data_IF_762512990992
#
_entry.id   IF_762512990992
#
_cell.length_a   1.000
_cell.length_b   1.000
_cell.length_c   1.000
_cell.angle_alpha   90.00
_cell.angle_beta   90.00
_cell.angle_gamma   90.00
#
_symmetry.space_group_name_H-M   'P 1'
#
loop_
_entity.id
_entity.type
_entity.pdbx_description
1 polymer ?
#
# COMPACT_ATOMS: atom_id res chain seq x y z
N UNK A 1 83.87 13.30 -25.34
CA UNK A 1 83.01 14.15 -25.74
C UNK A 1 82.49 14.19 -27.34
N UNK A 2 80.85 13.75 -27.36
CA UNK A 2 80.25 14.97 -28.02
C UNK A 2 78.72 14.23 -28.25
N UNK A 3 78.06 15.03 -27.68
CA UNK A 3 76.54 14.93 -27.79
C UNK A 3 75.79 14.09 -28.25
N UNK A 4 76.07 13.33 -28.99
CA UNK A 4 74.73 12.27 -29.92
C UNK A 4 74.48 11.28 -28.99
N UNK A 5 75.02 10.85 -27.83
CA UNK A 5 74.63 9.70 -26.99
C UNK A 5 73.63 10.12 -25.95
N UNK A 6 73.68 11.57 -25.69
CA UNK A 6 72.59 12.14 -24.52
C UNK A 6 70.96 11.95 -25.42
N UNK A 7 70.91 12.15 -26.53
CA UNK A 7 69.38 12.38 -26.95
C UNK A 7 68.59 11.22 -26.96
N UNK A 8 69.54 9.89 -26.71
CA UNK A 8 68.47 9.22 -27.16
C UNK A 8 68.21 8.24 -25.76
N UNK A 9 68.48 8.58 -24.66
CA UNK A 9 68.14 8.24 -23.25
C UNK A 9 66.89 9.40 -22.92
N UNK A 10 66.61 10.31 -23.14
CA UNK A 10 65.35 11.18 -23.29
C UNK A 10 63.98 10.65 -24.11
N UNK A 11 64.09 9.69 -25.09
CA UNK A 11 62.84 9.00 -25.42
C UNK A 11 62.32 7.95 -25.34
N UNK A 12 63.38 6.96 -24.70
CA UNK A 12 63.09 5.61 -23.99
C UNK A 12 61.67 5.89 -23.02
N UNK A 13 62.33 7.22 -22.12
CA UNK A 13 61.12 7.32 -20.89
C UNK A 13 59.84 7.81 -21.10
N UNK A 14 59.87 8.40 -22.25
CA UNK A 14 58.15 9.00 -22.88
C UNK A 14 57.26 7.80 -23.33
N UNK A 15 57.77 6.64 -24.00
CA UNK A 15 56.91 5.58 -24.34
C UNK A 15 56.55 4.63 -23.08
N UNK A 16 56.90 4.97 -21.77
CA UNK A 16 56.28 4.44 -20.89
C UNK A 16 55.30 4.86 -19.83
N UNK A 17 54.92 6.15 -20.44
CA UNK A 17 53.67 6.40 -19.98
C UNK A 17 52.34 6.80 -20.42
N UNK A 18 52.22 6.00 -21.65
CA UNK A 18 50.92 6.09 -22.14
C UNK A 18 50.14 4.84 -21.05
N UNK A 19 49.44 5.37 -20.02
CA UNK A 19 48.46 4.41 -19.48
C UNK A 19 47.43 5.06 -20.53
N UNK A 20 46.95 4.32 -20.79
CA UNK A 20 45.51 3.98 -21.75
C UNK A 20 44.54 3.90 -20.80
N UNK A 21 43.92 4.74 -20.29
CA UNK A 21 42.70 4.92 -19.81
C UNK A 21 41.99 4.94 -20.70
N UNK A 22 41.05 3.97 -20.66
CA UNK A 22 40.02 3.39 -22.01
C UNK A 22 38.84 4.40 -21.48
N UNK A 23 37.88 5.03 -22.50
CA UNK A 23 36.86 5.87 -22.26
C UNK A 23 35.83 5.32 -21.38
N UNK A 24 35.49 5.81 -20.42
CA UNK A 24 34.56 5.26 -19.70
C UNK A 24 33.20 5.25 -20.76
N UNK A 25 32.02 4.13 -20.63
CA UNK A 25 31.14 4.44 -21.61
C UNK A 25 29.67 5.53 -20.82
N UNK A 26 29.21 5.64 -21.31
CA UNK A 26 28.06 6.72 -20.95
C UNK A 26 27.25 5.99 -20.39
N UNK A 27 26.49 5.96 -19.07
CA UNK A 27 25.99 5.33 -18.26
C UNK A 27 24.23 5.54 -18.48
N UNK A 28 24.28 3.90 -20.46
CA UNK A 28 23.10 4.00 -20.34
C UNK A 28 21.62 3.62 -20.08
N UNK A 29 22.05 3.11 -18.45
CA UNK A 29 21.04 2.55 -17.50
C UNK A 29 20.18 3.93 -17.47
N UNK A 30 20.41 4.82 -16.89
CA UNK A 30 19.30 6.69 -16.19
C UNK A 30 18.25 6.38 -17.47
N UNK A 31 18.55 6.23 -18.84
CA UNK A 31 17.37 6.68 -19.89
C UNK A 31 16.48 5.56 -20.21
N UNK A 32 17.06 3.94 -19.40
CA UNK A 32 15.54 2.70 -19.62
C UNK A 32 14.69 3.17 -18.45
N UNK A 33 15.57 3.26 -17.29
CA UNK A 33 14.67 3.51 -16.19
C UNK A 33 13.82 4.55 -16.31
N UNK A 34 13.77 5.97 -16.86
CA UNK A 34 13.37 6.83 -17.25
C UNK A 34 12.02 6.05 -18.05
N UNK A 35 12.66 6.05 -19.34
CA UNK A 35 11.33 5.50 -20.37
C UNK A 35 10.91 4.42 -19.75
N UNK A 36 10.72 4.03 -18.58
CA UNK A 36 9.73 2.80 -17.92
C UNK A 36 8.91 3.66 -17.35
N UNK A 37 9.91 4.39 -16.51
CA UNK A 37 9.04 5.10 -15.19
C UNK A 37 7.46 6.15 -16.07
N UNK A 38 8.06 6.76 -17.67
CA UNK A 38 7.08 7.64 -18.12
C UNK A 38 6.07 6.30 -18.98
N UNK A 39 6.52 5.05 -19.27
CA UNK A 39 5.49 4.42 -19.77
C UNK A 39 4.51 3.69 -18.76
N UNK A 40 4.75 4.15 -17.14
CA UNK A 40 4.22 3.35 -16.27
C UNK A 40 3.15 4.67 -15.97
N UNK A 41 3.90 5.80 -15.90
CA UNK A 41 2.67 6.67 -15.71
C UNK A 41 1.94 7.54 -16.79
N UNK A 42 1.95 6.67 -18.18
CA UNK A 42 1.22 6.95 -19.32
C UNK A 42 0.02 6.16 -18.92
N UNK A 43 0.39 4.35 -18.43
CA UNK A 43 -0.73 3.61 -18.18
C UNK A 43 -1.37 4.27 -17.20
N UNK A 44 -0.73 4.85 -15.87
CA UNK A 44 -1.48 5.15 -14.78
C UNK A 44 -2.35 6.43 -14.93
N UNK A 45 -1.95 7.21 -15.98
CA UNK A 45 -3.47 8.05 -16.98
C UNK A 45 -4.15 7.38 -18.04
N UNK A 46 -4.01 6.42 -18.05
CA UNK A 46 -4.97 5.40 -19.29
C UNK A 46 -6.51 5.30 -18.23
N UNK A 47 -6.67 5.87 -17.80
CA UNK A 47 -8.04 5.21 -17.00
C UNK A 47 -9.22 6.26 -17.54
N UNK A 48 -9.06 6.39 -18.70
CA UNK A 48 -10.12 7.05 -19.80
C UNK A 48 -10.58 6.61 -21.15
N UNK A 49 -10.13 5.12 -20.96
CA UNK A 49 -10.96 4.12 -22.31
C UNK A 49 -11.18 2.52 -21.95
N UNK A 50 -12.35 2.92 -20.75
CA UNK A 50 -13.64 1.71 -20.48
C UNK A 50 -14.96 1.77 -20.64
N UNK A 51 -15.54 1.98 -21.15
CA UNK A 51 -16.91 1.68 -21.59
C UNK A 51 -17.33 2.88 -21.61
N UNK A 52 -18.32 3.16 -22.72
CA UNK A 52 -19.88 3.91 -22.41
C UNK A 52 -20.53 2.87 -21.79
N UNK A 53 -20.92 2.58 -20.59
CA UNK A 53 -22.63 2.30 -20.30
C UNK A 53 -23.30 3.06 -20.97
N UNK A 54 -24.58 2.89 -21.52
CA UNK A 54 -26.06 2.98 -21.64
C UNK A 54 -26.63 3.24 -20.49
N UNK A 55 -27.21 4.43 -20.21
CA UNK A 55 -27.63 4.85 -18.98
C UNK A 55 -27.58 5.51 -17.79
N UNK A 56 -27.68 6.24 -17.53
CA UNK A 56 -27.52 7.06 -15.86
C UNK A 56 -27.90 6.14 -15.06
N UNK A 57 -27.43 5.28 -14.29
CA UNK A 57 -28.43 4.61 -12.98
C UNK A 57 -28.08 3.23 -12.82
N UNK A 58 -26.87 2.71 -12.14
CA UNK A 58 -27.29 1.68 -11.24
C UNK A 58 -26.90 0.13 -12.26
N UNK A 59 -25.46 0.97 -13.20
CA UNK A 59 -24.96 -0.42 -14.22
C UNK A 59 -24.49 -1.13 -12.77
N UNK A 60 -24.93 -2.70 -12.98
CA UNK A 60 -24.01 -3.18 -11.53
C UNK A 60 -22.59 -3.53 -11.98
N UNK A 61 -21.82 -3.77 -13.21
CA UNK A 61 -20.39 -3.89 -13.17
C UNK A 61 -19.58 -2.82 -12.70
N UNK A 62 -20.28 -1.05 -13.68
CA UNK A 62 -19.54 -0.18 -12.95
C UNK A 62 -19.38 0.10 -11.56
N UNK A 63 -20.97 -0.20 -10.41
CA UNK A 63 -20.56 -0.06 -9.17
C UNK A 63 -20.05 -0.84 -8.65
N UNK A 64 -19.65 -2.50 -9.10
CA UNK A 64 -18.99 -3.53 -8.62
C UNK A 64 -17.90 -3.02 -8.66
N UNK A 65 -17.31 -2.68 -10.08
CA UNK A 65 -15.97 -2.06 -10.45
C UNK A 65 -15.10 -0.63 -9.04
N UNK A 66 -16.28 0.10 -9.36
CA UNK A 66 -15.81 1.41 -8.84
C UNK A 66 -15.65 1.02 -6.72
N UNK A 67 -16.83 0.15 -6.37
CA UNK A 67 -16.11 -0.26 -5.37
C UNK A 67 -15.09 -1.29 -5.26
N UNK A 68 -14.71 -2.39 -6.01
CA UNK A 68 -13.38 -3.06 -5.94
C UNK A 68 -12.02 -2.04 -6.00
N UNK A 69 -12.33 -1.17 -7.00
CA UNK A 69 -10.79 -0.10 -6.50
C UNK A 69 -11.14 1.15 -5.56
N UNK A 70 -12.03 1.17 -4.88
CA UNK A 70 -12.21 2.40 -3.86
C UNK A 70 -11.10 2.16 -2.57
N UNK A 71 -10.85 0.60 -2.26
CA UNK A 71 -9.66 0.76 -0.71
C UNK A 71 -8.60 0.47 -1.55
N UNK A 72 -8.28 0.60 -2.90
CA UNK A 72 -6.87 0.43 -3.48
C UNK A 72 -6.47 1.64 -3.62
N UNK A 73 -7.38 3.28 -3.66
CA UNK A 73 -7.16 4.52 -4.05
C UNK A 73 -6.88 5.28 -2.09
N UNK A 74 -7.23 5.01 -1.34
CA UNK A 74 -6.69 5.15 -0.42
C UNK A 74 -5.82 4.83 0.85
N UNK A 75 -4.75 5.29 1.04
CA UNK A 75 -3.44 5.04 1.53
C UNK A 75 -3.27 4.52 3.00
N UNK A 76 -4.73 4.89 3.66
CA UNK A 76 -5.18 4.33 4.86
C UNK A 76 -5.75 3.57 5.02
N UNK A 77 -6.63 3.05 4.50
CA UNK A 77 -7.73 1.79 3.96
C UNK A 77 -6.80 0.84 3.66
N UNK A 78 -5.24 0.90 2.51
CA UNK A 78 -4.86 -0.08 1.90
C UNK A 78 -3.67 -0.33 3.06
N UNK A 79 -3.14 0.35 3.52
CA UNK A 79 -2.42 -0.15 4.72
C UNK A 79 -3.26 -0.89 5.83
N UNK A 80 -4.00 -0.53 6.58
CA UNK A 80 -4.86 -1.02 7.09
C UNK A 80 -5.24 -2.42 6.85
N UNK A 81 -5.92 -2.26 5.78
CA UNK A 81 -6.09 -3.90 5.43
C UNK A 81 -5.02 -4.90 5.11
N UNK A 82 -4.26 -4.54 4.55
CA UNK A 82 -2.92 -4.94 4.32
C UNK A 82 -2.13 -5.60 5.66
N UNK A 83 -2.29 -4.80 6.74
CA UNK A 83 -1.48 -4.75 8.11
C UNK A 83 -2.28 -5.82 9.04
N UNK A 84 -3.51 -5.93 8.66
CA UNK A 84 -4.49 -6.61 9.43
C UNK A 84 -4.60 -8.05 8.77
N UNK A 85 -4.07 -8.75 7.99
CA UNK A 85 -3.45 -9.50 7.28
C UNK A 85 -2.03 -10.42 7.56
N UNK A 86 -1.31 -9.27 7.51
CA UNK A 86 0.21 -9.24 7.88
C UNK A 86 0.02 -9.50 9.17
N UNK A 87 -0.31 -8.96 10.20
CA UNK A 87 -0.03 -8.83 11.38
C UNK A 87 -0.83 -10.27 11.73
N UNK A 88 -2.32 -10.59 12.01
CA UNK A 88 -2.36 -11.95 11.96
C UNK A 88 -1.44 -13.23 11.67
N UNK A 89 -1.32 -13.26 10.36
CA UNK A 89 -0.25 -14.36 9.61
C UNK A 89 0.38 -14.71 10.78
N UNK A 90 1.24 -13.39 11.24
CA UNK A 90 3.05 -13.31 12.13
C UNK A 90 2.42 -13.33 13.44
N UNK A 91 1.22 -13.19 14.00
CA UNK A 91 1.20 -13.33 16.05
C UNK A 91 -0.02 -14.57 16.43
N UNK A 92 -1.14 -14.60 15.41
CA UNK A 92 -2.07 -15.80 15.80
C UNK A 92 -2.03 -17.50 15.02
N UNK A 93 -2.61 -17.79 15.66
CA UNK A 93 -2.57 -19.44 15.04
C UNK A 93 -3.93 -19.63 14.32
N UNK A 94 -4.80 -18.33 14.58
CA UNK A 94 -5.92 -18.02 13.95
C UNK A 94 -6.09 -17.51 12.70
N UNK A 95 -5.38 -17.59 11.65
CA UNK A 95 -4.97 -16.46 11.30
C UNK A 95 -6.14 -15.92 10.49
N UNK A 96 -7.51 -16.47 10.32
CA UNK A 96 -8.22 -16.20 9.34
C UNK A 96 -9.46 -15.21 10.58
N UNK A 97 -9.42 -15.31 11.71
CA UNK A 97 -10.09 -14.96 12.55
C UNK A 97 -10.64 -13.22 12.65
N UNK A 98 -9.08 -12.77 12.79
CA UNK A 98 -9.08 -10.90 12.86
C UNK A 98 -9.44 -10.40 11.00
N UNK A 99 -9.51 -11.03 9.93
CA UNK A 99 -9.51 -10.54 8.73
C UNK A 99 -11.47 -10.65 8.59
N UNK A 100 -11.49 -11.80 9.03
CA UNK A 100 -13.49 -12.24 8.62
C UNK A 100 -13.76 -11.24 9.97
N UNK A 101 -13.26 -11.10 11.28
CA UNK A 101 -13.91 -10.33 11.95
C UNK A 101 -13.85 -8.47 11.21
N UNK A 102 -12.90 -7.98 10.55
CA UNK A 102 -12.88 -6.80 10.01
C UNK A 102 -13.85 -6.95 8.95
N UNK A 103 -13.88 -7.80 8.00
CA UNK A 103 -14.82 -8.20 6.70
C UNK A 103 -16.07 -7.54 7.11
N UNK A 104 -16.28 -8.83 8.65
CA UNK A 104 -17.90 -8.28 8.67
C UNK A 104 -18.25 -6.99 9.69
N UNK A 105 -17.71 -6.63 10.44
CA UNK A 105 -17.91 -5.20 11.00
C UNK A 105 -17.36 -4.00 9.66
N UNK A 106 -16.82 -4.00 9.13
CA UNK A 106 -16.75 -3.67 7.64
C UNK A 106 -18.17 -3.46 7.03
N UNK A 107 -18.71 -4.48 7.10
CA UNK A 107 -19.73 -4.92 6.05
C UNK A 107 -20.93 -3.89 6.65
N UNK A 108 -21.14 -4.20 8.08
CA UNK A 108 -21.51 -3.80 9.33
C UNK A 108 -21.68 -1.95 9.14
N UNK A 109 -20.70 -1.53 9.60
CA UNK A 109 -20.75 -0.19 9.49
C UNK A 109 -20.59 0.44 7.82
N UNK A 110 -20.04 -0.38 6.82
CA UNK A 110 -20.68 0.39 5.26
C UNK A 110 -21.96 0.71 5.68
N UNK A 111 -22.80 -0.65 6.00
CA UNK A 111 -24.78 -0.63 5.82
C UNK A 111 -24.68 0.62 6.96
N UNK A 112 -24.60 0.99 7.60
CA UNK A 112 -24.49 2.10 8.58
C UNK A 112 -24.46 3.48 7.90
N UNK A 113 -23.01 3.86 7.44
CA UNK A 113 -22.70 4.47 6.71
C UNK A 113 -23.73 4.82 5.38
N UNK A 114 -23.90 4.04 4.83
CA UNK A 114 -25.25 4.17 3.50
C UNK A 114 -26.57 4.86 4.59
N UNK A 115 -26.72 4.26 5.32
CA UNK A 115 -28.09 4.75 5.80
C UNK A 115 -27.92 5.55 6.37
N UNK A 116 -26.72 6.45 7.37
CA UNK A 116 -26.83 7.57 7.81
C UNK A 116 -26.28 8.68 7.34
N UNK A 117 -25.45 8.64 6.13
CA UNK A 117 -24.66 9.09 5.56
C UNK A 117 -22.99 9.69 6.43
N UNK A 118 -22.55 10.34 6.34
CA UNK A 118 -21.43 11.19 6.53
C UNK A 118 -21.62 12.31 7.69
N UNK A 119 -22.88 11.72 8.67
CA UNK A 119 -23.36 12.66 9.75
C UNK A 119 -22.86 11.92 11.05
N UNK A 120 -21.57 11.18 11.25
CA UNK A 120 -21.17 10.99 12.59
C UNK A 120 -19.69 10.99 12.80
N UNK A 121 -19.75 11.86 14.12
CA UNK A 121 -18.39 12.94 14.40
C UNK A 121 -17.21 11.84 14.55
N UNK A 122 -16.04 12.32 14.30
CA UNK A 122 -15.30 11.17 14.60
C UNK A 122 -14.63 10.42 14.20
N UNK A 123 -15.74 9.56 12.80
CA UNK A 123 -14.95 8.86 11.69
C UNK A 123 -13.67 9.29 11.42
N UNK A 124 -13.07 10.18 11.11
CA UNK A 124 -11.76 10.84 10.40
C UNK A 124 -10.71 10.04 12.00
N UNK A 125 -11.09 10.70 12.65
CA UNK A 125 -9.88 10.38 13.50
C UNK A 125 -9.62 8.98 14.48
N UNK A 126 -10.78 8.34 14.57
CA UNK A 126 -10.96 6.87 14.03
C UNK A 126 -10.52 5.91 13.52
N UNK A 127 -10.40 6.30 12.17
CA UNK A 127 -9.64 6.09 11.11
C UNK A 127 -8.18 6.15 11.27
N UNK A 128 -7.84 6.99 11.84
CA UNK A 128 -6.18 7.40 12.00
C UNK A 128 -5.83 7.48 13.21
N UNK A 129 -6.40 7.15 13.99
CA UNK A 129 -6.40 5.97 15.64
C UNK A 129 -6.21 4.69 14.99
N UNK A 130 -6.80 4.20 14.16
CA UNK A 130 -7.24 2.82 13.99
C UNK A 130 -5.45 2.50 13.28
N UNK A 131 -4.58 3.41 12.25
CA UNK A 131 -3.57 3.35 11.91
C UNK A 131 -2.49 3.09 12.88
N UNK A 132 -2.58 3.93 14.15
CA UNK A 132 -1.83 4.30 14.77
C UNK A 132 -1.37 3.20 15.61
N UNK A 133 -2.90 2.01 15.91
CA UNK A 133 -2.94 1.39 16.74
C UNK A 133 -2.48 -0.40 15.76
N UNK A 134 -2.99 -0.41 14.69
CA UNK A 134 -2.90 -1.44 13.88
C UNK A 134 -1.22 -1.50 13.65
N UNK A 135 -0.70 -0.12 13.22
CA UNK A 135 0.98 0.04 12.86
C UNK A 135 1.70 -0.51 14.50
N UNK A 136 1.23 -0.07 15.15
CA UNK A 136 1.92 -0.32 16.66
C UNK A 136 1.64 -1.90 17.00
N UNK A 137 0.70 -2.55 16.46
CA UNK A 137 0.49 -3.95 16.59
C UNK A 137 1.37 -4.80 16.19
N UNK A 138 1.67 -4.33 14.49
CA UNK A 138 2.48 -4.86 13.25
C UNK A 138 4.25 -4.50 13.98
N UNK A 139 4.57 -3.14 14.59
CA UNK A 139 5.86 -2.71 15.07
C UNK A 139 6.03 -3.59 16.15
N UNK A 140 5.32 -4.07 16.99
CA UNK A 140 5.38 -4.39 18.21
C UNK A 140 5.32 -6.22 17.96
N UNK A 141 4.64 -6.42 17.00
CA UNK A 141 4.02 -8.09 16.93
C UNK A 141 3.46 -8.33 18.01
N UNK A 142 3.04 -7.75 19.01
CA UNK A 142 1.94 -7.44 19.69
C UNK A 142 0.99 -9.22 19.74
N UNK A 143 1.32 -10.30 20.51
CA UNK A 143 0.60 -11.43 20.95
C UNK A 143 -0.73 -10.89 21.55
N UNK A 144 -1.89 -11.06 21.03
CA UNK A 144 -3.42 -10.83 21.80
C UNK A 144 -3.68 -12.87 21.55
N UNK A 145 -4.50 -12.61 22.95
CA UNK A 145 -5.15 -13.41 22.61
C UNK A 145 -6.83 -13.36 21.25
N UNK A 146 -6.71 -14.39 20.25
CA UNK A 146 -6.75 -14.22 19.25
C UNK A 146 -8.21 -13.44 19.14
N UNK A 147 -9.24 -13.19 20.19
CA UNK A 147 -10.64 -13.11 19.66
C UNK A 147 -11.11 -11.67 20.44
N UNK A 148 -9.38 -11.16 21.41
CA UNK A 148 -9.40 -9.92 21.65
C UNK A 148 -8.78 -8.96 20.59
N UNK A 149 -7.95 -9.30 19.61
CA UNK A 149 -7.14 -8.84 18.55
C UNK A 149 -8.16 -8.78 17.70
N UNK A 150 -9.13 -10.10 17.28
CA UNK A 150 -10.48 -9.86 16.15
C UNK A 150 -11.03 -8.60 16.89
N UNK A 151 -11.64 -8.31 17.94
CA UNK A 151 -12.36 -7.39 18.33
C UNK A 151 -11.65 -6.42 18.29
N UNK A 152 -10.66 -6.06 18.88
CA UNK A 152 -9.52 -4.75 18.50
C UNK A 152 -10.03 -3.99 16.73
N UNK A 153 -9.61 -5.08 16.08
CA UNK A 153 -9.31 -4.95 14.21
C UNK A 153 -10.95 -4.46 13.93
N UNK A 154 -11.94 -5.39 14.46
CA UNK A 154 -13.35 -5.17 14.33
C UNK A 154 -14.12 -3.99 14.48
N UNK A 155 -13.41 -3.78 15.50
CA UNK A 155 -13.99 -2.50 16.10
C UNK A 155 -13.74 -1.05 14.80
N UNK A 156 -12.45 -1.14 14.70
CA UNK A 156 -11.82 0.22 13.76
C UNK A 156 -12.73 0.16 12.50
N UNK A 157 -12.92 -1.34 11.73
CA UNK A 157 -13.43 -1.50 10.74
C UNK A 157 -14.66 -1.40 10.33
N UNK A 158 -15.32 -1.02 11.97
CA UNK A 158 -16.83 0.17 11.72
C UNK A 158 -16.53 1.03 11.44
N UNK A 159 -15.80 2.06 11.69
CA UNK A 159 -15.77 3.43 11.09
C UNK A 159 -15.26 3.75 9.83
N UNK A 160 -13.45 2.47 9.29
CA UNK A 160 -13.57 2.40 8.01
C UNK A 160 -15.05 2.04 6.91
N UNK A 161 -15.54 1.49 7.79
CA UNK A 161 -16.68 0.71 6.71
C UNK A 161 -18.19 1.90 6.83
N UNK A 162 -17.97 3.01 7.96
CA UNK A 162 -18.76 4.42 7.60
C UNK A 162 -18.41 5.10 7.21
N UNK A 163 -17.47 5.20 6.85
CA UNK A 163 -16.51 6.19 5.77
C UNK A 163 -16.95 5.93 4.10
N UNK A 164 -16.67 4.94 3.89
CA UNK A 164 -16.84 4.35 2.60
C UNK A 164 -18.45 3.55 2.51
N UNK A 165 -19.05 3.63 3.35
CA UNK A 165 -21.02 3.72 2.97
C UNK A 165 -21.05 4.81 2.73
N UNK A 166 -20.54 5.79 3.69
CA UNK A 166 -21.20 7.25 3.24
C UNK A 166 -20.44 7.91 1.77
N UNK A 167 -19.56 7.53 1.09
CA UNK A 167 -18.78 7.85 0.21
C UNK A 167 -19.75 7.00 -0.99
N UNK A 168 -20.65 6.40 -0.94
CA UNK A 168 -21.51 5.55 -1.99
C UNK A 168 -21.82 6.43 -3.22
N UNK A 169 -21.43 6.25 -4.62
CA UNK A 169 -21.99 7.41 -5.30
C UNK A 169 -23.21 7.47 -5.56
N UNK A 170 -23.96 7.95 -6.03
CA UNK A 170 -25.53 8.62 -5.89
C UNK A 170 -26.01 7.74 -6.98
N UNK A 171 -24.85 7.45 -8.52
CA UNK A 171 -25.85 6.53 -9.13
C UNK A 171 -25.31 5.32 -8.90
N UNK A 172 -24.53 4.57 -8.03
CA UNK A 172 -24.34 3.29 -8.27
C UNK A 172 -25.07 2.58 -6.99
N UNK A 173 -25.23 1.32 -7.68
CA UNK A 173 -25.91 -0.24 -6.77
C UNK A 173 -25.35 0.04 -5.67
N UNK A 174 -25.69 0.67 -4.16
CA UNK A 174 -24.95 -0.04 -3.36
C UNK A 174 -24.42 -1.48 -3.02
N UNK A 175 -25.40 -2.24 -3.22
CA UNK A 175 -25.38 -3.84 -3.12
C UNK A 175 -23.49 -4.19 -3.99
N UNK A 176 -23.99 -4.00 -5.14
CA UNK A 176 -22.88 -4.37 -5.86
C UNK A 176 -21.42 -3.67 -5.84
N UNK A 177 -21.54 -2.41 -5.21
CA UNK A 177 -20.50 -1.30 -4.46
C UNK A 177 -19.78 -2.15 -3.24
N UNK A 178 -20.85 -2.75 -2.44
CA UNK A 178 -20.36 -3.11 -1.62
C UNK A 178 -19.59 -4.29 -1.76
N UNK A 179 -20.27 -5.26 -2.30
CA UNK A 179 -19.55 -6.59 -2.97
C UNK A 179 -18.13 -6.31 -3.35
N UNK A 180 -18.03 -5.15 -4.48
CA UNK A 180 -16.75 -5.13 -4.87
C UNK A 180 -15.73 -4.58 -3.97
N UNK A 181 -15.78 -3.78 -2.97
CA UNK A 181 -15.32 -3.00 -1.80
C UNK A 181 -15.36 -4.55 -0.49
N UNK A 182 -15.96 -5.32 -0.31
CA UNK A 182 -15.68 -6.37 0.74
C UNK A 182 -14.68 -7.62 -0.21
N UNK A 183 -14.83 -7.69 -1.50
CA UNK A 183 -13.63 -8.56 -2.08
C UNK A 183 -12.58 -7.80 -2.15
N UNK A 184 -12.40 -6.65 -2.87
CA UNK A 184 -11.17 -6.04 -2.44
C UNK A 184 -10.83 -5.57 -1.06
N UNK A 185 -10.96 -6.04 0.27
CA UNK A 185 -10.80 -5.86 1.16
C UNK A 185 -10.24 -7.09 1.65
N UNK A 186 -10.66 -8.69 1.30
CA UNK A 186 -10.69 -9.77 0.81
C UNK A 186 -9.44 -10.08 0.67
N UNK A 187 -9.39 -9.67 -0.58
CA UNK A 187 -7.86 -10.01 -1.39
C UNK A 187 -6.70 -9.03 -0.47
N UNK A 188 -6.70 -7.92 -0.11
CA UNK A 188 -5.97 -7.30 0.16
C UNK A 188 -5.58 -7.95 1.71
N UNK A 189 -6.39 -8.61 2.38
CA UNK A 189 -5.97 -9.12 3.94
C UNK A 189 -5.32 -10.39 3.58
N UNK A 190 -5.71 -11.03 1.97
CA UNK A 190 -5.19 -12.39 1.26
C UNK A 190 -3.53 -12.02 1.72
N UNK A 191 -3.34 -10.89 0.83
CA UNK A 191 -2.29 -10.36 0.38
C UNK A 191 -1.37 -10.38 1.67
N UNK A 192 -1.74 -9.50 2.39
CA UNK A 192 -1.26 -9.57 3.78
C UNK A 192 -0.47 -10.30 4.37
N UNK A 193 -1.83 -11.79 4.47
CA UNK A 193 -1.58 -12.69 5.18
C UNK A 193 -0.19 -13.57 4.32
N UNK A 194 -0.49 -13.91 3.02
CA UNK A 194 0.83 -14.32 2.16
C UNK A 194 1.97 -13.79 2.34
N UNK A 195 2.24 -12.45 2.36
CA UNK A 195 3.31 -11.58 3.06
C UNK A 195 4.01 -11.60 4.26
N UNK A 196 2.98 -12.33 5.59
CA UNK A 196 3.34 -12.32 6.72
C UNK A 196 3.61 -14.28 6.82
N UNK A 197 3.48 -14.57 6.41
CA UNK A 197 3.62 -16.20 6.01
C UNK A 197 5.31 -16.37 5.35
N UNK A 198 5.08 -15.66 4.59
CA UNK A 198 6.49 -14.99 3.83
C UNK A 198 7.81 -14.92 4.52
N UNK A 199 7.06 -13.67 5.49
CA UNK A 199 8.07 -13.10 6.34
C UNK A 199 8.10 -13.70 8.00
N UNK A 200 7.15 -14.63 8.13
CA UNK A 200 7.37 -14.93 9.72
C UNK A 200 8.68 -15.68 10.35
N UNK A 201 9.29 -16.34 9.28
CA UNK A 201 10.58 -17.26 9.65
C UNK A 201 11.88 -16.54 9.11
N UNK A 202 11.32 -15.06 8.24
CA UNK A 202 12.87 -15.11 7.52
C UNK A 202 13.27 -13.64 8.09
N UNK A 203 12.64 -12.76 8.62
CA UNK A 203 13.20 -11.38 9.22
C UNK A 203 11.79 -10.62 10.31
N UNK A 204 12.39 -10.37 11.58
CA UNK A 204 12.37 -9.96 12.38
C UNK A 204 11.50 -8.44 12.51
N UNK A 205 12.45 -8.07 11.49
CA UNK A 205 12.69 -6.84 11.14
C UNK A 205 11.77 -5.72 10.25
N UNK A 206 11.55 -6.49 9.34
CA UNK A 206 10.96 -5.87 8.14
C UNK A 206 9.67 -5.61 8.52
N UNK A 207 8.88 -6.19 8.89
CA UNK A 207 7.24 -6.13 9.66
C UNK A 207 7.62 -4.98 10.80
N UNK A 208 8.44 -5.03 11.69
CA UNK A 208 8.34 -4.27 12.60
C UNK A 208 8.84 -2.44 11.92
N UNK A 209 9.57 -2.54 10.80
CA UNK A 209 9.61 -1.29 10.08
C UNK A 209 8.30 -0.59 9.53
N UNK A 210 7.44 -1.84 8.67
CA UNK A 210 6.50 -1.26 7.96
C UNK A 210 5.35 -1.25 9.10
N UNK A 211 5.30 -1.68 10.23
CA UNK A 211 4.42 -1.48 10.80
C UNK A 211 4.90 0.17 11.96
N UNK A 212 6.13 0.01 11.84
CA UNK A 212 6.29 2.01 12.13
C UNK A 212 5.92 2.84 11.59
N UNK A 213 6.00 2.46 10.08
CA UNK A 213 5.79 3.66 8.85
C UNK A 213 4.51 4.17 8.75
N UNK A 214 3.35 2.79 9.06
CA UNK A 214 1.68 3.26 9.31
C UNK A 214 1.06 3.91 10.51
N UNK A 215 2.44 3.14 11.97
CA UNK A 215 2.33 4.30 12.88
C UNK A 215 2.67 5.65 12.53
N UNK A 216 3.74 5.94 12.09
CA UNK A 216 3.91 6.86 11.59
C UNK A 216 2.71 7.97 11.14
N UNK A 217 2.13 6.39 9.78
CA UNK A 217 1.25 7.78 8.85
C UNK A 217 0.07 7.78 9.84
N UNK A 218 -0.46 7.06 10.65
CA UNK A 218 -1.65 7.31 11.73
C UNK A 218 -1.28 8.72 12.38
N UNK A 219 -0.35 8.86 12.72
CA UNK A 219 -0.17 9.61 13.71
C UNK A 219 -0.05 11.53 13.15
N UNK A 220 0.55 11.47 11.62
CA UNK A 220 0.31 12.65 10.96
C UNK A 220 -1.19 12.96 10.53
N UNK A 221 -2.41 12.00 10.46
CA UNK A 221 -3.03 11.85 10.41
C UNK A 221 -4.27 13.01 11.23
N UNK A 222 -3.48 12.01 12.61
CA UNK A 222 -4.00 12.59 14.00
C UNK A 222 -4.00 13.90 14.07
N UNK A 223 -2.73 14.51 13.80
CA UNK A 223 -1.94 15.96 13.86
C UNK A 223 -2.89 16.69 12.88
N UNK A 224 -3.10 15.96 11.86
CA UNK A 224 -3.56 16.98 10.64
C UNK A 224 -5.36 17.11 11.25
N UNK A 225 -5.80 16.43 12.27
CA UNK A 225 -7.51 16.74 12.24
C UNK A 225 -7.35 17.41 13.48
N UNK A 226 -6.61 17.97 14.44
CA UNK A 226 -6.65 18.55 15.57
C UNK A 226 -6.08 19.84 15.29
#
# INVERSE_FOLDING_TARGET
>A
MSVAHLQNAHETHRKAQEVTVAPSAPRRTRHRAARVATGLALLAASSVALAHPGHPGHDAAGSFVAGFVHPLTGADHLCAMIVVGLWSALTSKRVWLAPLAFVAMLAAGGLLGMSYGAALPGVEPMIAVSLLVLGLMLATRAKLPSGVGAAVVGAFAIFHGVAHGAELPAEASAMHYLAGFLLATGVLHCLGIVAGVALRHRTAWLPRVLGAGVLAYGASLLVAAT
#
